data_IF_491099974143
#
_entry.id   IF_491099974143
#
_cell.length_a   1.000
_cell.length_b   1.000
_cell.length_c   1.000
_cell.angle_alpha   90.00
_cell.angle_beta   90.00
_cell.angle_gamma   90.00
#
_symmetry.space_group_name_H-M   'P 1'
#
loop_
_entity.id
_entity.type
_entity.pdbx_description
1 polymer ?
#
# COMPACT_ATOMS: atom_id res chain seq x y z
N UNK A 1 24.42 0.85 39.71
CA UNK A 1 23.21 1.12 40.31
C UNK A 1 23.24 0.72 41.95
N UNK A 2 23.52 1.74 42.92
CA UNK A 2 23.45 1.01 44.01
C UNK A 2 21.65 1.21 44.78
N UNK A 3 21.40 -0.39 44.61
CA UNK A 3 20.25 -0.57 45.40
C UNK A 3 20.32 -0.29 46.30
N UNK A 4 21.04 -0.20 47.79
CA UNK A 4 20.49 -0.03 49.02
C UNK A 4 20.43 1.86 49.20
N UNK A 5 21.16 2.67 48.16
CA UNK A 5 21.06 3.84 48.54
C UNK A 5 19.68 4.02 47.48
N UNK A 6 19.54 3.66 46.42
CA UNK A 6 18.53 4.10 45.98
C UNK A 6 16.86 3.65 46.53
N UNK A 7 17.09 2.56 47.51
CA UNK A 7 15.70 2.32 48.41
C UNK A 7 15.74 3.17 49.32
N UNK A 8 16.78 3.66 49.67
CA UNK A 8 16.94 5.03 50.81
C UNK A 8 16.39 6.02 50.77
N UNK A 9 16.21 6.14 49.17
CA UNK A 9 16.50 7.09 48.34
C UNK A 9 14.81 7.37 48.11
N UNK A 10 13.95 6.14 48.51
CA UNK A 10 12.33 6.38 48.36
C UNK A 10 11.73 6.17 49.21
N UNK A 11 12.63 5.82 50.82
CA UNK A 11 12.55 5.82 52.36
C UNK A 11 11.66 4.23 52.35
N UNK A 12 12.48 2.98 51.57
CA UNK A 12 11.83 2.15 51.31
C UNK A 12 13.61 1.25 51.96
N UNK A 13 13.97 1.76 53.00
CA UNK A 13 15.60 0.85 52.93
C UNK A 13 15.18 -0.39 54.33
N UNK A 14 14.03 -0.79 54.26
CA UNK A 14 13.49 -1.90 55.43
C UNK A 14 13.76 -3.09 54.30
N UNK A 15 13.49 -3.01 52.91
CA UNK A 15 13.58 -3.82 51.63
C UNK A 15 14.59 -3.96 50.99
N UNK A 16 15.72 -3.45 51.71
CA UNK A 16 17.60 -3.63 51.12
C UNK A 16 17.75 -5.24 51.50
N UNK A 17 17.65 -5.46 52.58
CA UNK A 17 17.96 -7.44 52.57
C UNK A 17 17.55 -8.06 51.96
N UNK A 18 15.89 -7.96 51.30
CA UNK A 18 15.14 -8.59 50.87
C UNK A 18 15.38 -8.38 49.36
N UNK A 19 15.91 -7.36 49.11
CA UNK A 19 16.56 -7.25 47.60
C UNK A 19 17.88 -7.57 47.02
N UNK A 20 18.72 -7.77 48.40
CA UNK A 20 19.71 -8.26 48.32
C UNK A 20 19.61 -9.67 48.33
N UNK A 21 18.91 -10.44 49.41
CA UNK A 21 18.94 -12.13 49.39
C UNK A 21 18.10 -12.20 48.38
N UNK A 22 17.53 -12.18 47.76
CA UNK A 22 16.76 -12.56 46.04
C UNK A 22 17.62 -11.97 44.70
N UNK A 23 19.03 -11.36 44.96
CA UNK A 23 20.18 -10.99 44.00
C UNK A 23 19.77 -10.24 43.24
N UNK A 24 18.59 -8.90 43.72
CA UNK A 24 17.99 -8.05 42.72
C UNK A 24 19.36 -6.70 42.50
N UNK A 25 19.60 -7.25 41.27
CA UNK A 25 20.90 -5.82 41.24
C UNK A 25 20.26 -4.70 40.01
N UNK A 26 21.04 -4.26 39.82
CA UNK A 26 20.99 -2.92 38.96
C UNK A 26 20.28 -3.46 37.39
N UNK A 27 20.48 -4.56 37.09
CA UNK A 27 20.31 -4.74 35.46
C UNK A 27 18.55 -5.83 35.59
N UNK A 28 18.16 -6.77 36.82
CA UNK A 28 17.30 -6.98 37.21
C UNK A 28 16.10 -6.23 37.45
N UNK A 29 16.59 -5.32 38.53
CA UNK A 29 15.75 -4.19 39.07
C UNK A 29 14.42 -3.79 38.00
N UNK A 30 15.08 -3.06 36.69
CA UNK A 30 14.24 -2.32 35.69
C UNK A 30 13.08 -3.73 35.25
N UNK A 31 13.32 -4.69 35.26
CA UNK A 31 12.40 -6.05 34.80
C UNK A 31 11.33 -6.65 35.93
N UNK A 32 11.56 -5.96 37.35
CA UNK A 32 10.43 -6.37 38.41
C UNK A 32 9.28 -6.18 38.34
N UNK A 33 8.40 -7.21 38.28
CA UNK A 33 6.73 -6.78 38.11
C UNK A 33 6.25 -7.09 39.61
N UNK A 34 4.74 -6.33 39.32
CA UNK A 34 4.13 -6.33 41.04
C UNK A 34 4.30 -7.72 41.59
N UNK A 35 4.11 -8.65 41.00
CA UNK A 35 3.68 -10.43 41.51
C UNK A 35 5.29 -10.42 41.90
N UNK A 36 6.71 -9.91 41.49
CA UNK A 36 7.72 -10.58 42.31
C UNK A 36 8.19 -9.55 42.88
N UNK A 37 7.39 -8.00 42.86
CA UNK A 37 7.64 -7.57 44.59
C UNK A 37 6.80 -7.91 45.54
N UNK A 38 5.84 -8.77 45.34
CA UNK A 38 4.73 -9.32 46.37
C UNK A 38 5.97 -10.73 46.54
N UNK A 39 6.59 -11.24 46.14
CA UNK A 39 7.44 -12.77 46.04
C UNK A 39 8.85 -12.22 47.25
N UNK A 40 9.19 -10.91 46.98
CA UNK A 40 10.13 -9.87 47.92
C UNK A 40 9.30 -9.16 49.42
N UNK A 41 8.36 -9.91 49.70
CA UNK A 41 7.76 -9.66 50.85
C UNK A 41 7.35 -8.37 50.38
N UNK A 42 7.27 -7.37 49.56
CA UNK A 42 6.54 -5.80 49.79
C UNK A 42 4.69 -6.13 49.45
N UNK A 43 4.73 -6.38 50.90
CA UNK A 43 2.98 -6.59 50.66
C UNK A 43 2.60 -5.39 50.58
N UNK A 44 3.08 -4.38 51.46
CA UNK A 44 1.83 -2.74 51.28
C UNK A 44 1.48 -2.43 49.24
N UNK A 45 0.76 -2.21 49.23
CA UNK A 45 0.38 -1.57 47.98
C UNK A 45 1.08 -0.54 47.48
N UNK A 46 0.97 0.42 48.41
CA UNK A 46 1.31 1.93 48.70
C UNK A 46 3.44 1.62 48.42
N UNK A 47 3.79 0.73 48.70
CA UNK A 47 5.50 0.60 48.64
C UNK A 47 5.83 -0.30 47.42
N UNK A 48 4.57 -1.17 46.62
CA UNK A 48 4.78 -1.75 45.48
C UNK A 48 4.54 -0.24 44.67
N UNK A 49 3.30 0.28 44.71
CA UNK A 49 3.17 1.29 43.44
C UNK A 49 4.23 2.09 43.71
N UNK A 50 5.14 2.83 44.30
CA UNK A 50 6.35 2.98 44.71
C UNK A 50 7.17 2.59 43.65
N UNK A 51 8.02 1.60 44.48
CA UNK A 51 8.81 0.70 43.40
C UNK A 51 8.55 0.66 41.93
N UNK A 52 7.47 0.35 41.18
CA UNK A 52 7.03 0.17 40.47
C UNK A 52 7.17 1.93 39.66
N UNK A 53 6.70 2.78 40.19
CA UNK A 53 6.99 4.02 39.81
C UNK A 53 8.08 4.33 39.64
N UNK A 54 9.19 3.79 40.26
CA UNK A 54 10.64 4.83 40.33
C UNK A 54 11.35 3.81 39.18
N UNK A 55 10.85 2.26 39.30
CA UNK A 55 11.38 1.31 38.15
C UNK A 55 10.60 2.11 36.71
N UNK A 56 9.61 2.14 36.73
CA UNK A 56 9.73 3.32 35.04
C UNK A 56 10.41 4.44 34.99
N UNK A 57 10.30 5.14 35.52
CA UNK A 57 11.64 6.21 36.02
C UNK A 57 12.84 5.78 35.31
N UNK A 58 13.50 4.70 35.99
CA UNK A 58 14.62 3.80 35.72
C UNK A 58 14.64 3.63 34.02
N UNK A 59 13.52 2.94 33.62
CA UNK A 59 13.78 2.71 32.41
C UNK A 59 12.94 3.74 31.58
N UNK A 60 13.07 4.19 31.77
CA UNK A 60 12.80 5.79 31.04
C UNK A 60 14.47 6.54 30.69
N UNK A 61 15.20 6.29 31.85
CA UNK A 61 16.92 6.79 31.75
C UNK A 61 17.56 5.64 30.52
N UNK A 62 16.98 4.46 31.09
CA UNK A 62 17.59 3.59 29.99
C UNK A 62 16.63 3.27 28.93
N UNK A 63 16.53 3.90 27.71
CA UNK A 63 15.58 3.87 26.51
C UNK A 63 15.55 2.23 26.43
N UNK A 64 14.22 2.20 25.51
CA UNK A 64 13.48 1.04 25.66
C UNK A 64 14.85 0.41 24.73
N UNK A 65 14.99 -0.92 24.69
CA UNK A 65 15.37 -1.97 24.08
C UNK A 65 14.88 -1.79 22.52
N UNK A 66 15.54 -1.92 21.45
CA UNK A 66 14.93 -1.80 20.27
C UNK A 66 14.98 -3.61 19.95
N UNK A 67 14.25 -4.00 19.23
CA UNK A 67 14.66 -5.38 18.62
C UNK A 67 15.93 -5.54 17.57
N UNK A 68 16.62 -6.55 17.89
CA UNK A 68 17.82 -6.84 16.89
C UNK A 68 18.33 -6.36 15.93
N UNK A 69 17.83 -5.85 15.16
CA UNK A 69 17.39 -5.03 13.91
C UNK A 69 17.98 -3.82 13.70
N UNK A 70 18.13 -3.13 15.39
CA UNK A 70 18.33 -1.33 15.43
C UNK A 70 20.02 -1.51 15.55
N UNK A 71 20.87 -1.44 14.43
CA UNK A 71 21.97 -1.24 13.95
C UNK A 71 22.60 0.11 14.88
N UNK A 72 23.44 0.33 15.63
CA UNK A 72 23.75 1.53 16.19
C UNK A 72 23.29 3.05 15.77
N UNK A 73 22.69 4.19 16.54
CA UNK A 73 22.63 5.26 16.04
C UNK A 73 23.89 6.00 15.32
N UNK A 74 23.75 5.98 14.16
CA UNK A 74 24.74 6.13 13.58
C UNK A 74 23.85 6.74 11.83
N UNK A 75 24.84 7.80 11.45
CA UNK A 75 23.87 7.85 10.04
C UNK A 75 23.84 6.24 9.32
N UNK A 76 22.73 6.37 8.94
CA UNK A 76 22.20 5.16 8.14
C UNK A 76 22.24 5.12 6.31
N UNK A 77 22.38 4.80 5.74
CA UNK A 77 22.34 4.68 4.07
C UNK A 77 21.06 4.20 4.12
N UNK A 78 20.09 4.86 3.13
CA UNK A 78 19.36 4.13 3.09
C UNK A 78 18.46 4.45 1.84
N UNK A 79 17.75 3.89 0.99
CA UNK A 79 17.13 4.53 -0.25
C UNK A 79 15.74 4.65 0.25
N UNK A 80 15.91 6.72 0.04
CA UNK A 80 14.24 7.41 0.18
C UNK A 80 13.89 7.31 -0.89
N UNK A 81 12.36 7.65 -0.85
CA UNK A 81 11.58 8.46 -1.60
C UNK A 81 11.13 10.08 -1.05
N UNK A 82 11.31 10.81 -1.34
CA UNK A 82 11.35 11.90 -1.14
C UNK A 82 10.31 12.90 -1.92
N UNK A 83 8.98 13.43 -1.46
CA UNK A 83 8.34 14.48 -2.09
C UNK A 83 8.27 15.53 -1.18
N UNK A 84 8.35 16.84 -2.40
CA UNK A 84 8.02 18.06 -1.94
C UNK A 84 6.79 18.39 -2.49
N UNK A 85 6.06 18.91 -1.97
CA UNK A 85 4.59 19.71 -2.22
C UNK A 85 4.85 21.20 -1.83
N UNK A 86 4.09 21.90 -2.74
CA UNK A 86 3.79 23.15 -2.39
C UNK A 86 2.66 24.03 -3.00
N UNK A 87 2.07 24.63 -2.17
CA UNK A 87 0.90 25.59 -2.81
C UNK A 87 1.91 26.46 -3.96
N UNK A 88 0.72 26.52 -4.78
CA UNK A 88 0.58 27.29 -5.80
C UNK A 88 0.20 29.16 -5.71
N UNK A 89 0.80 30.11 -5.32
CA UNK A 89 0.30 30.97 -5.16
C UNK A 89 0.06 31.86 -4.03
N UNK A 90 1.01 30.84 -2.56
CA UNK A 90 0.52 31.60 -1.53
C UNK A 90 1.24 32.63 -1.37
N UNK A 91 2.31 33.02 -1.83
CA UNK A 91 2.61 34.81 -1.83
C UNK A 91 2.03 35.92 -2.45
N UNK A 92 0.77 35.40 -3.98
CA UNK A 92 -0.41 36.15 -4.00
C UNK A 92 -1.05 36.12 -3.19
N UNK A 93 -1.46 35.19 -2.46
CA UNK A 93 -2.31 35.07 -1.24
C UNK A 93 -2.21 35.93 -0.07
N UNK A 94 -0.95 35.62 0.70
CA UNK A 94 -0.51 36.51 1.73
C UNK A 94 -0.60 38.07 1.50
N UNK A 95 -1.04 38.58 0.14
CA UNK A 95 -0.64 39.95 -0.27
C UNK A 95 -2.38 40.56 0.10
N UNK A 96 -3.04 39.21 -0.30
CA UNK A 96 -4.67 39.75 -0.60
C UNK A 96 -5.88 39.39 0.23
N UNK A 97 -4.80 38.41 1.55
CA UNK A 97 -5.54 38.08 3.04
C UNK A 97 -4.58 38.75 3.70
N UNK A 98 -5.68 38.62 4.99
CA UNK A 98 -4.96 39.31 6.27
C UNK A 98 -4.24 37.93 7.05
N UNK A 99 -3.67 38.21 7.88
CA UNK A 99 -3.02 36.98 8.03
C UNK A 99 -3.32 35.73 8.80
N UNK A 100 -4.67 36.20 9.67
CA UNK A 100 -5.40 34.70 10.02
C UNK A 100 -6.15 34.13 9.16
N UNK A 101 -6.52 34.86 8.24
CA UNK A 101 -6.67 33.98 7.00
C UNK A 101 -6.20 32.68 6.30
N UNK A 102 -5.11 33.84 5.89
CA UNK A 102 -4.15 32.53 5.30
C UNK A 102 -3.23 31.78 6.15
N UNK A 103 -3.13 31.89 7.38
CA UNK A 103 -2.76 30.90 8.29
C UNK A 103 -3.54 29.79 9.03
N UNK A 104 -5.46 30.08 8.18
CA UNK A 104 -6.49 29.16 7.86
C UNK A 104 -6.31 28.26 6.95
N UNK A 105 -5.63 28.77 6.10
CA UNK A 105 -5.86 28.40 4.20
C UNK A 105 -4.60 27.49 4.52
N UNK A 106 -3.43 27.52 4.89
CA UNK A 106 -2.07 26.97 5.43
C UNK A 106 -2.26 25.95 6.11
N UNK A 107 -3.51 26.00 7.17
CA UNK A 107 -3.31 24.71 7.95
C UNK A 107 -4.08 23.90 7.25
N UNK A 108 -5.44 24.29 6.37
CA UNK A 108 -6.06 23.51 5.74
C UNK A 108 -5.69 22.87 5.04
N UNK A 109 -4.21 23.28 4.24
CA UNK A 109 -3.37 22.89 2.94
C UNK A 109 -2.48 21.82 3.93
N UNK A 110 -2.00 21.68 5.19
CA UNK A 110 -1.43 21.02 5.95
C UNK A 110 -2.19 19.52 5.82
N UNK A 111 -2.99 19.67 6.65
CA UNK A 111 -4.24 18.90 7.04
C UNK A 111 -4.42 18.20 5.96
N UNK A 112 -4.92 18.72 4.42
CA UNK A 112 -5.17 17.67 3.65
C UNK A 112 -3.91 17.12 3.19
N UNK A 113 -2.99 17.56 2.98
CA UNK A 113 -1.43 16.66 2.73
C UNK A 113 -1.01 15.56 3.95
N UNK A 114 -1.32 15.91 4.92
CA UNK A 114 -1.12 15.25 5.82
C UNK A 114 -2.11 13.81 6.18
N UNK A 115 -3.75 14.33 5.62
CA UNK A 115 -4.62 13.07 5.64
C UNK A 115 -4.06 11.99 4.88
N UNK A 116 -3.94 12.69 3.64
CA UNK A 116 -3.93 11.86 1.97
C UNK A 116 -2.10 10.94 2.78
N UNK A 117 -1.49 11.85 2.93
CA UNK A 117 0.23 11.12 3.23
C UNK A 117 0.57 9.92 4.04
N UNK A 118 -0.08 11.07 5.47
CA UNK A 118 0.08 9.71 6.29
C UNK A 118 -1.15 8.54 6.88
N UNK A 119 -2.63 9.24 6.15
CA UNK A 119 -3.62 8.28 6.76
C UNK A 119 -4.03 7.33 5.65
N UNK A 120 -3.18 7.79 4.23
CA UNK A 120 -3.29 6.73 2.99
C UNK A 120 -2.74 6.13 2.48
N UNK A 121 -1.31 6.39 3.04
CA UNK A 121 -0.21 6.18 2.23
C UNK A 121 1.20 5.79 2.85
N UNK A 122 1.15 6.20 4.43
CA UNK A 122 1.89 5.35 5.68
C UNK A 122 3.40 6.22 4.79
N UNK A 123 2.85 7.40 4.49
CA UNK A 123 4.19 8.41 4.54
C UNK A 123 4.54 9.57 5.49
N UNK A 124 5.86 9.62 5.99
CA UNK A 124 6.34 10.40 7.11
C UNK A 124 6.21 12.11 6.78
N UNK A 125 5.05 13.06 7.34
CA UNK A 125 5.60 13.98 7.14
C UNK A 125 6.96 14.77 7.79
N UNK A 126 8.43 14.68 7.12
CA UNK A 126 9.03 15.53 8.03
C UNK A 126 9.57 16.94 8.52
N UNK A 127 9.06 17.71 7.38
CA UNK A 127 8.94 18.98 7.93
C UNK A 127 8.07 19.91 7.27
N UNK A 128 7.76 20.87 7.74
CA UNK A 128 6.26 22.31 7.11
C UNK A 128 7.11 22.91 6.78
N UNK A 129 7.24 24.22 6.05
CA UNK A 129 8.30 25.09 5.37
C UNK A 129 7.36 26.20 4.49
N UNK A 130 6.64 26.68 5.09
CA UNK A 130 5.41 27.37 5.30
C UNK A 130 4.71 26.98 4.60
N UNK A 131 4.44 27.09 3.48
CA UNK A 131 3.49 26.40 2.19
C UNK A 131 4.13 25.56 1.19
N UNK A 132 5.39 25.08 1.89
CA UNK A 132 6.03 23.84 1.51
C UNK A 132 5.84 23.07 2.56
N UNK A 133 5.67 21.31 2.13
CA UNK A 133 6.01 20.19 2.58
C UNK A 133 6.54 19.21 2.47
N UNK A 134 7.50 18.65 3.62
CA UNK A 134 8.28 18.11 2.73
C UNK A 134 8.04 16.21 3.77
N UNK A 135 7.80 15.05 2.80
CA UNK A 135 7.78 13.98 2.76
C UNK A 135 8.73 13.29 2.31
N UNK A 136 8.76 11.80 3.05
CA UNK A 136 9.74 10.78 2.90
C UNK A 136 8.98 9.46 2.94
N UNK A 137 9.24 8.74 2.07
CA UNK A 137 8.61 7.53 1.82
C UNK A 137 9.50 6.30 2.26
N UNK A 138 9.36 5.22 2.82
CA UNK A 138 10.62 4.24 3.25
C UNK A 138 10.93 4.75 4.88
N UNK A 139 10.69 5.61 5.39
CA UNK A 139 11.07 5.82 6.54
C UNK A 139 9.80 6.22 7.67
N UNK A 140 9.84 5.77 8.83
CA UNK A 140 10.87 5.17 10.08
C UNK A 140 10.80 3.51 9.11
N UNK A 141 9.77 3.03 8.48
CA UNK A 141 9.48 1.97 8.04
C UNK A 141 9.68 2.27 6.31
N UNK A 142 10.20 0.88 6.02
CA UNK A 142 10.11 0.81 4.47
C UNK A 142 9.14 -0.22 4.33
N UNK A 143 8.82 0.19 2.27
CA UNK A 143 7.82 -0.80 1.99
C UNK A 143 8.82 -0.96 0.54
N UNK A 144 7.99 -2.34 -0.22
CA UNK A 144 8.75 -2.46 -1.37
C UNK A 144 8.29 -1.49 -2.70
N UNK A 145 7.11 -0.71 -1.73
CA UNK A 145 6.22 -0.22 -2.79
C UNK A 145 6.14 1.59 -2.39
N UNK A 146 7.71 2.20 -1.69
CA UNK A 146 7.71 3.36 -1.28
C UNK A 146 7.28 4.46 -2.35
N UNK A 147 8.04 3.81 -3.69
CA UNK A 147 8.10 4.92 -4.74
C UNK A 147 6.79 4.83 -5.32
N UNK A 148 5.96 3.92 -5.23
CA UNK A 148 4.97 3.68 -5.65
C UNK A 148 3.56 4.61 -5.54
N UNK A 149 3.78 4.62 -3.33
CA UNK A 149 3.17 5.08 -2.30
C UNK A 149 3.41 6.20 -2.66
N UNK A 150 4.59 7.48 -2.99
CA UNK A 150 4.96 8.30 -2.96
C UNK A 150 4.18 9.53 -3.87
N UNK A 151 4.32 8.79 -5.40
CA UNK A 151 3.20 8.58 -6.31
C UNK A 151 1.91 9.07 -6.32
N UNK A 152 1.27 8.28 -5.88
CA UNK A 152 -0.11 7.79 -5.71
C UNK A 152 -0.25 9.05 -4.41
N UNK A 153 0.03 9.44 -3.52
CA UNK A 153 0.10 10.06 -2.03
C UNK A 153 -0.01 11.58 -3.07
N UNK A 154 1.77 11.97 -4.57
CA UNK A 154 0.87 12.97 -4.70
C UNK A 154 0.15 13.53 -5.72
N UNK A 155 -0.40 12.67 -6.48
CA UNK A 155 -1.59 13.13 -7.26
C UNK A 155 -2.95 12.71 -6.44
N UNK A 156 -3.29 12.50 -5.27
CA UNK A 156 -4.18 12.41 -4.19
C UNK A 156 -3.80 13.76 -3.33
N UNK A 157 -2.45 14.43 -3.23
CA UNK A 157 -2.56 15.70 -2.62
C UNK A 157 -3.14 16.56 -3.43
N UNK A 158 -3.07 16.62 -5.11
CA UNK A 158 -3.17 17.60 -5.95
C UNK A 158 -4.60 17.61 -5.67
N UNK A 159 -5.78 16.32 -6.10
CA UNK A 159 -6.61 16.37 -5.84
C UNK A 159 -7.38 16.58 -4.42
N UNK A 160 -6.90 16.40 -3.64
CA UNK A 160 -7.68 16.77 -1.88
C UNK A 160 -7.07 18.09 -1.86
N UNK A 161 -6.07 18.78 -2.14
CA UNK A 161 -6.02 20.36 -2.29
C UNK A 161 -6.68 20.98 -3.43
N UNK A 162 -7.53 20.39 -4.52
CA UNK A 162 -7.54 21.12 -5.23
C UNK A 162 -9.71 21.25 -5.07
N UNK A 163 -9.77 20.28 -4.09
CA UNK A 163 -10.81 20.37 -3.67
C UNK A 163 -11.32 21.26 -2.30
N UNK A 164 -10.25 21.74 -1.70
CA UNK A 164 -10.49 22.71 -0.71
C UNK A 164 -11.40 24.02 -1.08
N UNK A 165 -12.49 23.98 -0.35
CA UNK A 165 -13.12 25.34 -0.11
C UNK A 165 -12.75 26.57 0.69
N UNK A 166 -11.88 27.14 0.35
CA UNK A 166 -11.11 28.16 1.29
C UNK A 166 -11.30 29.30 1.07
N UNK A 167 -12.65 29.90 0.34
CA UNK A 167 -12.99 31.29 -0.21
C UNK A 167 -13.15 31.23 -1.64
N UNK A 168 -13.38 32.09 -2.08
CA UNK A 168 -13.42 32.32 -3.60
C UNK A 168 -12.32 31.97 -4.60
N UNK A 169 -11.11 31.48 -4.13
CA UNK A 169 -9.39 31.22 -4.57
C UNK A 169 -9.74 29.29 -4.71
N UNK A 170 -10.02 28.80 -6.01
CA UNK A 170 -9.45 27.58 -6.11
C UNK A 170 -7.91 27.48 -5.62
N UNK A 171 -7.47 26.50 -4.51
CA UNK A 171 -6.26 26.29 -4.42
C UNK A 171 -5.78 25.03 -5.32
N UNK A 172 -4.51 25.36 -5.94
CA UNK A 172 -3.69 23.94 -6.59
C UNK A 172 -2.47 23.87 -5.60
N UNK A 173 -2.03 22.62 -5.50
CA UNK A 173 -0.47 21.64 -5.23
C UNK A 173 -0.03 21.79 -6.90
N UNK A 174 1.56 21.38 -6.05
CA UNK A 174 2.09 20.91 -7.20
C UNK A 174 3.29 20.51 -6.56
N UNK A 175 3.94 19.37 -6.93
CA UNK A 175 4.37 17.97 -6.40
C UNK A 175 5.54 17.32 -7.18
N UNK A 176 6.98 17.22 -6.51
CA UNK A 176 8.40 16.67 -6.86
C UNK A 176 8.58 15.82 -6.27
N UNK A 177 8.62 14.67 -6.66
CA UNK A 177 9.21 13.44 -6.35
C UNK A 177 10.36 12.62 -6.68
N UNK A 178 11.35 12.39 -6.08
CA UNK A 178 12.97 11.85 -6.00
C UNK A 178 13.42 10.48 -5.37
N UNK A 179 13.57 9.60 -6.09
CA UNK A 179 14.09 8.25 -5.01
C UNK A 179 15.26 7.94 -5.32
N UNK A 180 16.62 7.80 -4.29
CA UNK A 180 17.52 7.76 -4.41
C UNK A 180 18.47 7.11 -2.77
N UNK A 181 19.66 7.39 -2.63
CA UNK A 181 20.33 6.58 -1.45
C UNK A 181 20.37 8.18 -0.84
N UNK A 182 20.07 8.16 0.81
CA UNK A 182 20.42 8.87 1.21
C UNK A 182 21.05 8.96 2.41
N UNK A 183 21.62 9.51 3.56
CA UNK A 183 22.03 9.25 4.63
C UNK A 183 21.01 9.66 5.68
N UNK A 184 20.15 9.08 6.24
CA UNK A 184 19.63 9.24 7.70
C UNK A 184 20.30 9.70 9.11
N UNK A 185 20.56 11.14 9.74
CA UNK A 185 20.93 10.70 11.14
C UNK A 185 20.85 11.76 11.80
N UNK A 186 21.11 11.76 13.07
CA UNK A 186 20.63 12.68 14.31
C UNK A 186 21.73 13.56 13.74
N UNK A 187 21.65 15.27 13.29
CA UNK A 187 22.01 15.58 13.25
C UNK A 187 21.96 16.56 14.45
N UNK A 188 22.57 16.24 15.28
CA UNK A 188 22.85 17.15 16.91
C UNK A 188 23.70 17.85 16.53
N UNK A 189 22.77 19.02 16.67
CA UNK A 189 22.48 20.58 17.08
C UNK A 189 22.01 20.58 18.15
N UNK A 190 22.74 21.32 19.19
CA UNK A 190 22.55 21.54 20.18
C UNK A 190 20.96 23.22 20.30
N UNK A 191 19.88 22.72 20.59
CA UNK A 191 18.72 23.37 20.42
C UNK A 191 17.36 22.56 19.90
N UNK A 192 16.32 22.68 20.71
CA UNK A 192 14.94 22.20 20.42
C UNK A 192 14.22 21.66 19.00
N UNK A 193 14.59 21.32 18.56
CA UNK A 193 13.82 20.49 17.34
C UNK A 193 14.59 19.72 16.91
N UNK A 194 14.15 18.35 16.91
CA UNK A 194 14.88 17.07 16.13
C UNK A 194 14.46 17.40 15.10
N UNK A 195 15.64 18.34 14.45
CA UNK A 195 15.46 17.96 12.71
C UNK A 195 16.73 16.78 12.56
N UNK A 196 15.68 15.91 12.31
CA UNK A 196 16.46 14.52 11.45
C UNK A 196 16.91 14.52 9.74
N UNK A 197 17.78 15.46 9.92
CA UNK A 197 18.15 15.83 8.00
C UNK A 197 18.42 14.71 7.63
N UNK A 198 17.45 14.37 6.74
CA UNK A 198 18.27 13.07 5.51
C UNK A 198 19.35 14.32 4.71
N UNK A 199 20.40 13.90 4.44
CA UNK A 199 21.39 14.48 3.92
C UNK A 199 21.36 13.78 2.80
N UNK A 200 21.63 14.47 1.38
CA UNK A 200 21.71 13.94 -0.18
C UNK A 200 21.30 14.33 -1.32
N UNK A 201 21.11 14.32 -2.39
CA UNK A 201 20.98 14.61 -3.41
C UNK A 201 19.75 14.51 -3.59
N UNK A 202 19.15 13.96 -3.11
CA UNK A 202 17.69 13.56 -3.60
C UNK A 202 16.62 14.18 -2.96
N UNK A 203 16.25 15.14 -1.66
CA UNK A 203 15.81 16.01 -1.72
C UNK A 203 15.95 17.23 -1.99
N UNK A 204 17.34 17.92 -2.10
CA UNK A 204 17.34 18.94 -3.18
C UNK A 204 16.39 18.61 -5.04
N UNK A 205 16.76 17.26 -5.62
CA UNK A 205 16.02 17.36 -6.53
C UNK A 205 14.76 16.86 -6.47
N UNK A 206 13.97 16.41 -6.09
CA UNK A 206 12.59 16.47 -5.75
C UNK A 206 11.99 18.06 -5.57
N UNK A 207 12.81 18.57 -4.45
CA UNK A 207 11.96 20.40 -4.35
C UNK A 207 12.53 21.26 -5.68
N UNK A 208 13.49 21.13 -6.34
CA UNK A 208 13.63 21.28 -7.32
C UNK A 208 12.86 21.00 -8.82
N UNK A 209 12.45 19.72 -8.85
CA UNK A 209 11.09 19.29 -9.76
C UNK A 209 10.19 19.92 -9.28
N UNK A 210 9.68 19.69 -8.11
CA UNK A 210 8.84 20.32 -7.53
C UNK A 210 7.99 21.55 -8.05
N UNK A 211 9.38 22.73 -8.07
CA UNK A 211 9.56 24.63 -8.57
C UNK A 211 9.50 24.02 -9.96
N UNK A 212 10.19 22.86 -11.10
CA UNK A 212 9.32 22.84 -12.39
C UNK A 212 7.94 22.66 -12.97
N UNK A 213 7.22 21.99 -11.74
CA UNK A 213 5.87 21.83 -12.24
C UNK A 213 4.71 22.67 -12.17
N UNK A 214 4.21 22.54 -13.00
CA UNK A 214 2.77 23.47 -13.57
C UNK A 214 2.07 22.95 -11.90
N UNK A 215 1.39 24.34 -11.87
CA UNK A 215 -0.26 23.83 -11.28
C UNK A 215 -0.92 22.77 -10.96
N UNK A 216 -1.07 21.88 -10.25
CA UNK A 216 -1.60 21.09 -10.48
C UNK A 216 -1.00 19.43 -11.07
N UNK A 217 0.51 19.73 -11.20
CA UNK A 217 0.97 18.47 -11.43
C UNK A 217 2.05 17.83 -10.66
N UNK A 218 2.51 16.60 -11.13
CA UNK A 218 3.59 16.16 -10.25
C UNK A 218 4.62 15.47 -11.25
N UNK A 219 6.16 15.61 -10.71
CA UNK A 219 6.91 15.29 -11.75
C UNK A 219 7.69 14.78 -10.64
N UNK A 220 8.58 13.47 -11.46
CA UNK A 220 8.85 12.45 -10.93
C UNK A 220 10.58 12.61 -11.71
N UNK A 221 11.42 11.99 -10.67
CA UNK A 221 12.91 11.87 -11.30
C UNK A 221 13.11 10.30 -12.12
N UNK A 222 14.64 10.55 -12.75
CA UNK A 222 14.59 8.86 -13.27
C UNK A 222 14.36 8.18 -12.29
N UNK A 223 15.33 7.98 -11.16
CA UNK A 223 15.12 7.15 -9.98
C UNK A 223 13.89 6.48 -9.72
N UNK A 224 12.96 7.41 -9.42
CA UNK A 224 11.77 6.58 -9.65
C UNK A 224 11.04 6.50 -10.39
N UNK A 225 10.87 6.87 -11.81
CA UNK A 225 10.30 6.31 -12.83
C UNK A 225 10.58 5.08 -13.27
N UNK A 226 12.25 4.57 -12.49
CA UNK A 226 12.47 3.41 -12.54
C UNK A 226 11.59 1.96 -11.65
N UNK A 227 11.72 2.82 -10.83
CA UNK A 227 10.77 2.00 -9.97
C UNK A 227 9.39 1.76 -9.81
N UNK A 228 8.51 2.73 -10.27
CA UNK A 228 7.53 2.74 -10.54
C UNK A 228 6.79 1.90 -12.01
N UNK A 229 7.80 1.57 -12.99
CA UNK A 229 7.58 1.02 -14.24
C UNK A 229 6.17 2.00 -15.22
N UNK A 230 5.62 0.91 -15.50
CA UNK A 230 4.56 1.54 -16.15
C UNK A 230 3.14 1.59 -15.34
N UNK A 231 3.35 1.57 -14.24
CA UNK A 231 1.90 1.94 -13.48
C UNK A 231 1.06 2.93 -13.61
N UNK A 232 2.03 4.03 -13.83
CA UNK A 232 1.15 5.76 -13.96
C UNK A 232 1.66 5.60 -15.61
N UNK A 233 0.76 6.53 -16.09
CA UNK A 233 0.47 7.06 -17.69
C UNK A 233 1.75 8.36 -17.20
N UNK A 234 2.75 8.82 -18.33
CA UNK A 234 3.62 9.92 -18.14
C UNK A 234 3.57 10.19 -19.81
N UNK A 235 4.03 12.10 -19.03
CA UNK A 235 4.32 12.46 -20.36
C UNK A 235 5.84 12.97 -20.11
N UNK A 236 6.51 12.40 -20.62
CA UNK A 236 7.99 12.63 -21.06
C UNK A 236 8.33 14.63 -20.99
N UNK A 237 8.58 14.93 -20.00
CA UNK A 237 9.24 16.19 -20.43
C UNK A 237 11.39 16.61 -20.87
N UNK A 238 11.80 15.50 -20.85
CA UNK A 238 12.92 15.61 -21.39
C UNK A 238 14.00 15.75 -20.68
N UNK A 239 14.88 15.78 -20.54
CA UNK A 239 16.31 16.50 -20.00
C UNK A 239 15.95 17.98 -19.76
N UNK A 240 15.60 18.45 -18.32
CA UNK A 240 15.30 19.60 -17.55
C UNK A 240 16.52 20.08 -17.18
N UNK A 241 16.95 21.32 -16.96
CA UNK A 241 17.77 22.36 -16.56
C UNK A 241 17.63 22.07 -15.07
N UNK A 242 18.33 21.63 -14.11
CA UNK A 242 17.77 21.84 -12.49
C UNK A 242 19.15 22.48 -12.03
N UNK A 243 18.80 24.00 -11.50
CA UNK A 243 19.64 24.86 -10.77
C UNK A 243 20.86 24.13 -9.37
N UNK A 244 22.01 24.08 -10.08
CA UNK A 244 23.20 23.54 -9.08
C UNK A 244 23.27 21.77 -9.26
N UNK A 245 22.70 21.61 -10.22
CA UNK A 245 22.76 20.19 -11.08
C UNK A 245 24.15 20.46 -12.53
N UNK A 246 25.11 19.99 -12.44
CA UNK A 246 25.84 20.53 -13.39
C UNK A 246 25.27 19.64 -15.01
N UNK A 247 24.80 18.44 -14.84
CA UNK A 247 23.63 17.56 -16.00
C UNK A 247 22.78 17.94 -15.83
N UNK A 248 21.81 18.25 -17.57
CA UNK A 248 20.60 17.97 -17.16
C UNK A 248 20.08 16.43 -16.23
N UNK A 249 18.38 16.60 -16.02
CA UNK A 249 17.84 15.86 -15.12
C UNK A 249 16.58 15.27 -15.71
N UNK A 250 16.89 14.00 -16.83
CA UNK A 250 15.24 13.34 -17.25
C UNK A 250 14.13 13.81 -15.80
N UNK A 251 12.89 14.00 -16.50
CA UNK A 251 12.00 13.96 -15.95
C UNK A 251 10.75 13.47 -16.67
N UNK A 252 10.07 13.35 -15.64
CA UNK A 252 8.22 13.25 -16.30
C UNK A 252 7.26 13.68 -15.27
N UNK A 253 6.35 14.41 -16.06
CA UNK A 253 4.78 14.30 -15.77
C UNK A 253 4.47 13.38 -15.36
N UNK A 254 3.53 13.06 -14.29
CA UNK A 254 2.73 11.55 -14.21
C UNK A 254 1.31 12.37 -14.04
N UNK A 255 0.90 11.70 -14.91
CA UNK A 255 -0.80 12.42 -15.67
C UNK A 255 -1.35 11.41 -14.29
N UNK A 256 -1.87 10.28 -14.68
CA UNK A 256 -2.64 9.66 -13.32
C UNK A 256 -2.12 8.14 -13.28
N UNK A 257 -2.84 7.10 -12.64
CA UNK A 257 -2.71 5.90 -12.76
C UNK A 257 -3.03 5.12 -13.84
N UNK A 258 -2.42 3.87 -14.87
CA UNK A 258 -2.28 3.26 -15.44
C UNK A 258 -3.43 2.27 -15.95
N UNK A 259 -4.21 1.73 -16.89
CA UNK A 259 -4.81 1.20 -16.76
C UNK A 259 -3.82 -0.57 -16.67
N UNK A 260 -2.87 -0.42 -16.59
CA UNK A 260 -1.66 -1.57 -16.87
C UNK A 260 -1.95 -2.99 -15.81
N UNK A 261 -2.12 -4.04 -16.70
CA UNK A 261 -2.73 -5.57 -16.19
C UNK A 261 -2.18 -5.95 -15.17
N UNK A 262 -1.25 -5.70 -14.44
CA UNK A 262 -0.51 -6.01 -13.50
C UNK A 262 0.68 -5.00 -12.88
N UNK A 263 0.63 -5.28 -11.10
CA UNK A 263 2.03 -4.66 -11.17
C UNK A 263 3.15 -5.28 -11.27
N UNK A 264 3.36 -6.31 -11.05
CA UNK A 264 4.44 -7.35 -11.69
C UNK A 264 4.37 -6.89 -12.97
N UNK A 265 3.77 -6.80 -14.21
CA UNK A 265 3.97 -6.63 -15.14
C UNK A 265 4.63 -5.27 -15.58
N UNK A 266 4.08 -4.22 -14.95
CA UNK A 266 4.23 -2.50 -15.36
C UNK A 266 5.69 -2.84 -14.43
N UNK A 267 5.94 -2.70 -13.62
CA UNK A 267 7.30 -2.98 -13.05
C UNK A 267 8.50 -3.51 -13.48
N UNK A 268 8.53 -4.99 -14.57
CA UNK A 268 9.56 -5.68 -14.82
C UNK A 268 9.61 -5.35 -16.38
N UNK A 269 8.62 -4.86 -17.11
CA UNK A 269 8.69 -4.77 -18.50
C UNK A 269 8.94 -6.27 -19.29
N UNK A 270 8.89 -6.18 -20.54
CA UNK A 270 9.04 -7.66 -21.20
C UNK A 270 10.35 -8.51 -20.88
N UNK A 271 11.31 -8.70 -20.51
CA UNK A 271 12.23 -9.25 -20.34
C UNK A 271 12.07 -9.76 -18.76
N UNK A 272 10.86 -10.99 -18.62
CA UNK A 272 11.57 -11.74 -17.28
C UNK A 272 12.44 -12.58 -17.54
N UNK A 273 12.87 -12.29 -16.30
CA UNK A 273 14.17 -12.77 -15.55
C UNK A 273 13.98 -14.58 -15.64
N UNK A 274 14.85 -15.33 -16.14
CA UNK A 274 15.05 -16.89 -16.02
C UNK A 274 15.17 -17.20 -14.89
N UNK A 275 13.58 -17.98 -14.63
CA UNK A 275 12.98 -18.63 -13.22
C UNK A 275 14.46 -19.65 -12.79
N UNK A 276 14.82 -19.81 -11.89
CA UNK A 276 16.12 -20.74 -11.26
C UNK A 276 15.99 -21.55 -10.76
N UNK A 277 15.64 -22.90 -10.25
CA UNK A 277 15.21 -23.65 -9.05
C UNK A 277 13.94 -23.65 -8.36
N UNK A 278 13.05 -23.39 -9.49
CA UNK A 278 11.34 -23.64 -9.41
C UNK A 278 10.70 -25.03 -10.21
N UNK A 279 11.80 -25.58 -10.51
CA UNK A 279 11.23 -26.26 -11.53
C UNK A 279 9.60 -27.43 -10.90
N UNK A 280 10.06 -27.84 -9.14
CA UNK A 280 9.58 -28.51 -8.69
C UNK A 280 7.94 -28.03 -8.45
N UNK A 281 8.07 -26.50 -8.25
CA UNK A 281 6.59 -26.20 -8.59
C UNK A 281 6.07 -25.57 -9.64
N UNK A 282 6.71 -25.50 -10.28
CA UNK A 282 6.23 -25.47 -11.73
C UNK A 282 5.90 -26.83 -12.18
N UNK A 283 6.41 -27.76 -12.08
CA UNK A 283 5.81 -29.26 -12.56
C UNK A 283 4.46 -29.44 -11.86
N UNK A 284 4.33 -29.14 -10.60
CA UNK A 284 3.03 -29.46 -9.60
C UNK A 284 1.86 -28.26 -10.13
N UNK A 285 2.35 -26.97 -10.59
CA UNK A 285 1.38 -27.12 -11.88
C UNK A 285 0.62 -26.50 -12.47
N UNK A 286 1.71 -27.72 -13.49
CA UNK A 286 1.19 -28.06 -14.76
C UNK A 286 0.70 -29.12 -14.77
N UNK A 287 0.90 -30.11 -13.36
CA UNK A 287 0.04 -31.24 -12.95
C UNK A 287 -1.62 -30.96 -12.64
N UNK A 288 -1.26 -30.11 -12.50
CA UNK A 288 -2.48 -29.63 -10.95
C UNK A 288 -3.27 -28.83 -12.65
N UNK A 289 -2.74 -28.27 -13.82
CA UNK A 289 -3.74 -27.90 -14.67
C UNK A 289 -4.03 -29.07 -15.88
N UNK A 290 -3.47 -30.36 -15.69
CA UNK A 290 -3.60 -31.17 -16.70
C UNK A 290 -5.21 -32.16 -15.73
N UNK A 291 -5.27 -31.85 -14.60
CA UNK A 291 -6.03 -32.34 -13.52
C UNK A 291 -7.60 -31.55 -13.95
N UNK A 292 -7.02 -30.23 -13.94
CA UNK A 292 -8.45 -29.58 -14.06
C UNK A 292 -8.88 -29.24 -15.77
N UNK A 293 -8.56 -29.57 -16.47
CA UNK A 293 -8.37 -29.69 -18.09
C UNK A 293 -9.76 -31.12 -18.24
N UNK A 294 -9.21 -32.39 -17.04
CA UNK A 294 -10.41 -33.19 -17.16
C UNK A 294 -11.90 -32.95 -16.53
N UNK A 295 -11.70 -31.70 -15.74
CA UNK A 295 -13.19 -31.47 -15.13
C UNK A 295 -12.68 -31.87 -13.89
N UNK A 296 -11.75 -32.33 -13.04
CA UNK A 296 -10.76 -32.26 -11.48
C UNK A 296 -10.35 -30.52 -11.27
N UNK A 297 -11.30 -29.79 -11.20
CA UNK A 297 -10.79 -28.25 -10.92
C UNK A 297 -9.94 -28.11 -9.56
N UNK A 298 -9.40 -27.78 -9.71
CA UNK A 298 -8.11 -27.61 -8.57
C UNK A 298 -7.72 -26.03 -7.93
N UNK A 299 -7.40 -26.13 -6.94
CA UNK A 299 -6.91 -24.52 -6.42
C UNK A 299 -5.68 -25.06 -5.81
N UNK A 300 -4.85 -24.21 -5.88
CA UNK A 300 -3.23 -23.88 -5.58
C UNK A 300 -3.17 -23.00 -5.01
N UNK A 301 -2.50 -22.93 -3.58
CA UNK A 301 -1.71 -21.80 -2.83
C UNK A 301 -0.68 -22.06 -2.76
N UNK A 302 -0.23 -20.50 -3.11
CA UNK A 302 1.39 -20.00 -3.46
C UNK A 302 1.84 -19.02 -2.35
N UNK A 303 2.00 -19.68 -0.90
CA UNK A 303 2.87 -18.45 0.07
C UNK A 303 3.80 -18.15 0.21
N UNK A 304 4.46 -17.24 0.60
CA UNK A 304 6.15 -16.67 0.53
C UNK A 304 6.11 -15.39 0.64
N UNK A 305 6.90 -15.43 1.45
CA UNK A 305 7.63 -13.79 1.90
C UNK A 305 7.12 -12.93 0.49
N UNK A 306 7.54 -11.13 0.61
CA UNK A 306 7.62 -10.47 -0.63
C UNK A 306 8.79 -10.54 -1.24
N UNK A 307 8.96 -10.44 -2.18
CA UNK A 307 10.34 -10.39 -3.11
C UNK A 307 10.59 -12.31 -3.34
N UNK A 308 9.57 -12.99 -2.64
CA UNK A 308 10.36 -14.34 -3.47
C UNK A 308 9.65 -15.05 -4.66
N UNK A 309 9.57 -14.27 -5.39
CA UNK A 309 8.96 -14.55 -7.07
C UNK A 309 7.66 -15.37 -7.44
N UNK A 310 6.71 -15.02 -6.13
CA UNK A 310 4.91 -15.79 -6.14
C UNK A 310 4.73 -14.89 -7.68
N UNK A 311 4.53 -13.94 -8.00
CA UNK A 311 3.87 -13.44 -9.42
C UNK A 311 4.73 -14.02 -10.37
N UNK A 312 6.08 -14.41 -10.10
CA UNK A 312 6.51 -15.18 -11.35
C UNK A 312 6.76 -16.64 -11.33
N UNK A 313 6.66 -17.22 -10.50
CA UNK A 313 6.08 -18.80 -10.50
C UNK A 313 4.88 -18.67 -11.73
N UNK A 314 3.48 -17.96 -11.44
CA UNK A 314 2.46 -18.32 -11.89
C UNK A 314 2.74 -17.28 -13.31
N UNK A 315 3.34 -16.17 -13.50
CA UNK A 315 3.58 -16.12 -14.97
C UNK A 315 4.52 -17.06 -16.03
N UNK A 316 5.44 -18.02 -14.89
CA UNK A 316 6.05 -19.27 -15.43
C UNK A 316 5.57 -20.07 -16.37
N UNK A 317 4.40 -20.66 -15.28
CA UNK A 317 3.31 -21.68 -15.80
C UNK A 317 2.79 -21.14 -16.77
N UNK A 318 2.01 -19.41 -17.09
CA UNK A 318 1.15 -18.88 -18.35
C UNK A 318 2.14 -19.00 -19.31
N UNK A 319 3.49 -18.86 -19.53
CA UNK A 319 4.41 -18.78 -20.39
C UNK A 319 4.75 -19.86 -20.91
N UNK A 320 4.27 -21.07 -20.10
CA UNK A 320 4.63 -22.64 -20.99
C UNK A 320 3.47 -23.01 -21.28
N UNK A 321 2.18 -22.81 -20.93
CA UNK A 321 0.68 -22.74 -21.31
C UNK A 321 0.83 -22.20 -22.46
N UNK A 322 1.70 -20.71 -22.84
CA UNK A 322 0.94 -20.45 -24.31
C UNK A 322 0.36 -21.02 -25.05
N UNK A 323 0.75 -22.21 -25.78
CA UNK A 323 0.37 -22.67 -26.66
C UNK A 323 -1.08 -23.86 -26.82
N UNK A 324 -1.34 -23.98 -25.48
CA UNK A 324 -2.38 -24.48 -25.21
C UNK A 324 -3.71 -23.69 -25.54
N UNK A 325 -4.75 -23.65 -25.55
CA UNK A 325 -6.15 -23.24 -25.53
C UNK A 325 -6.78 -23.01 -24.41
N UNK A 326 -6.70 -21.58 -23.43
CA UNK A 326 -7.49 -21.91 -22.22
C UNK A 326 -8.14 -20.33 -21.84
N UNK A 327 -8.94 -20.04 -21.05
CA UNK A 327 -9.08 -18.64 -21.13
C UNK A 327 -8.04 -18.37 -19.81
N UNK A 328 -7.82 -17.20 -19.38
CA UNK A 328 -7.33 -16.16 -18.48
C UNK A 328 -7.80 -15.23 -17.73
N UNK A 329 -7.85 -15.47 -16.48
CA UNK A 329 -8.78 -14.65 -15.50
C UNK A 329 -7.50 -14.34 -14.58
N UNK A 330 -7.31 -12.58 -14.39
CA UNK A 330 -6.17 -12.26 -13.55
C UNK A 330 -6.44 -11.24 -12.23
N UNK A 331 -6.75 -11.04 -11.24
CA UNK A 331 -7.50 -10.76 -9.82
C UNK A 331 -6.31 -10.16 -9.50
N UNK A 332 -6.35 -9.12 -9.30
CA UNK A 332 -4.80 -8.27 -8.71
C UNK A 332 -5.58 -7.61 -7.69
N UNK A 333 -5.66 -8.29 -5.98
CA UNK A 333 -5.90 -7.36 -4.52
C UNK A 333 -4.29 -6.30 -4.65
N UNK A 334 -4.93 -5.20 -3.88
CA UNK A 334 -4.33 -3.72 -3.67
C UNK A 334 -4.56 -3.69 -2.62
N UNK A 335 -3.20 -2.99 -1.74
CA UNK A 335 -3.44 -2.68 0.08
C UNK A 335 -4.04 -1.26 -0.69
N UNK A 336 -4.44 -0.52 -1.11
CA UNK A 336 -5.21 0.81 -1.66
C UNK A 336 -7.09 0.20 -1.80
N UNK A 337 -7.11 -0.91 -2.49
CA UNK A 337 -8.82 -0.95 -2.15
C UNK A 337 -9.20 -1.85 -1.69
N UNK A 338 -8.52 -2.39 -0.27
CA UNK A 338 -8.87 -3.35 1.26
C UNK A 338 -10.62 -3.52 0.99
N UNK A 339 -11.16 -1.26 1.29
CA UNK A 339 -12.68 -1.48 1.65
C UNK A 339 -13.25 -0.67 0.30
N UNK A 340 -12.79 -1.35 -1.24
CA UNK A 340 -13.32 -0.96 -2.02
C UNK A 340 -14.07 -2.30 -2.44
N UNK A 341 -15.79 -2.57 -2.48
CA UNK A 341 -15.89 -4.02 -2.58
C UNK A 341 -15.73 -4.58 -3.78
N UNK A 342 -15.28 -5.95 -4.20
CA UNK A 342 -15.55 -6.12 -5.46
C UNK A 342 -14.08 -5.92 -6.42
N UNK A 343 -13.14 -5.08 -5.97
CA UNK A 343 -12.25 -4.52 -6.47
C UNK A 343 -11.15 -4.92 -7.85
N UNK A 344 -11.16 -6.19 -7.50
CA UNK A 344 -10.04 -7.23 -8.39
C UNK A 344 -10.80 -7.56 -9.04
N UNK A 345 -12.24 -7.38 -9.22
CA UNK A 345 -13.32 -8.48 -9.95
C UNK A 345 -13.95 -7.06 -11.14
N UNK A 346 -14.24 -5.80 -10.70
CA UNK A 346 -14.49 -4.84 -11.00
C UNK A 346 -13.57 -4.14 -12.25
N UNK A 347 -12.10 -4.37 -11.51
CA UNK A 347 -10.67 -4.35 -12.69
C UNK A 347 -10.65 -5.42 -13.75
N UNK A 348 -10.86 -6.84 -13.67
CA UNK A 348 -10.91 -7.77 -14.67
C UNK A 348 -11.62 -7.72 -15.25
N UNK A 349 -13.11 -7.10 -15.00
CA UNK A 349 -14.12 -7.16 -16.18
C UNK A 349 -14.17 -5.68 -16.66
N UNK A 350 -13.41 -4.91 -16.46
CA UNK A 350 -13.31 -3.27 -17.60
C UNK A 350 -11.98 -4.01 -18.13
N UNK A 351 -10.69 -4.58 -17.46
CA UNK A 351 -9.70 -5.02 -18.37
C UNK A 351 -10.08 -5.82 -19.29
N UNK A 352 -10.86 -7.14 -19.46
CA UNK A 352 -11.18 -7.96 -20.18
C UNK A 352 -11.75 -7.14 -21.11
N UNK A 353 -12.94 -6.47 -20.65
CA UNK A 353 -13.88 -5.78 -21.97
C UNK A 353 -13.10 -4.60 -22.70
N UNK A 354 -11.86 -4.10 -22.41
CA UNK A 354 -11.04 -3.22 -22.73
C UNK A 354 -11.62 -1.87 -22.66
N UNK A 355 -11.92 -1.47 -21.83
CA UNK A 355 -12.78 -0.24 -21.10
C UNK A 355 -11.39 1.07 -21.55
N UNK A 356 -11.55 1.87 -22.29
CA UNK A 356 -10.65 3.14 -22.09
C UNK A 356 -10.95 3.97 -21.40
N UNK A 357 -10.39 4.76 -20.98
CA UNK A 357 -10.43 6.33 -19.68
C UNK A 357 -11.68 6.87 -20.67
N UNK A 358 -11.80 7.35 -22.03
CA UNK A 358 -12.40 8.21 -23.05
C UNK A 358 -13.75 7.49 -23.54
N UNK A 359 -13.35 5.99 -22.86
CA UNK A 359 -14.78 5.62 -23.47
C UNK A 359 -16.01 5.90 -23.37
N UNK A 360 -17.26 6.89 -23.79
CA UNK A 360 -18.37 7.25 -23.46
C UNK A 360 -19.47 6.02 -22.73
N UNK A 361 -20.01 5.86 -21.71
CA UNK A 361 -20.69 5.04 -21.08
C UNK A 361 -21.55 4.16 -21.92
N UNK A 362 -22.13 4.29 -23.01
CA UNK A 362 -22.65 3.62 -23.73
C UNK A 362 -22.04 2.95 -24.29
N UNK A 363 -20.58 3.03 -24.62
CA UNK A 363 -19.80 2.00 -25.66
C UNK A 363 -18.85 1.27 -24.35
N UNK A 364 -18.89 1.61 -23.50
CA UNK A 364 -18.56 0.78 -22.52
C UNK A 364 -19.56 -0.50 -21.97
N UNK A 365 -20.96 -0.56 -21.90
CA UNK A 365 -22.00 -1.16 -22.11
C UNK A 365 -21.64 -2.05 -23.02
N UNK A 366 -21.61 -1.53 -24.14
CA UNK A 366 -21.49 -2.53 -25.46
C UNK A 366 -20.16 -3.03 -25.36
N UNK A 367 -19.36 -2.84 -25.14
CA UNK A 367 -18.21 -3.71 -24.83
C UNK A 367 -18.09 -4.84 -23.67
N UNK A 368 -19.09 -4.22 -22.66
CA UNK A 368 -19.39 -4.97 -21.41
C UNK A 368 -20.45 -6.45 -22.53
N UNK A 369 -21.59 -6.43 -23.00
CA UNK A 369 -22.47 -7.11 -23.64
C UNK A 369 -21.58 -7.77 -24.44
N UNK A 370 -20.68 -7.81 -25.16
CA UNK A 370 -19.92 -8.42 -26.11
C UNK A 370 -18.69 -9.56 -25.00
N UNK A 371 -18.10 -9.01 -24.09
CA UNK A 371 -17.57 -9.90 -23.33
C UNK A 371 -18.50 -10.87 -22.89
N UNK A 372 -19.39 -10.42 -22.26
CA UNK A 372 -20.34 -11.33 -21.41
C UNK A 372 -21.09 -11.83 -22.15
N UNK A 373 -21.55 -12.34 -23.47
CA UNK A 373 -22.23 -12.66 -24.60
C UNK A 373 -21.20 -14.22 -24.82
N UNK A 374 -20.21 -14.42 -24.14
CA UNK A 374 -19.53 -15.45 -24.57
C UNK A 374 -19.89 -16.40 -23.51
N UNK A 375 -20.08 -16.35 -21.98
CA UNK A 375 -20.84 -16.91 -21.05
C UNK A 375 -22.48 -17.26 -21.57
N UNK A 376 -23.09 -16.65 -22.29
CA UNK A 376 -24.22 -15.89 -22.54
C UNK A 376 -25.20 -16.44 -21.33
N UNK A 377 -24.82 -15.05 -20.63
CA UNK A 377 -25.50 -14.86 -19.33
C UNK A 377 -27.00 -14.64 -19.72
N UNK A 378 -28.05 -15.05 -18.52
CA UNK A 378 -29.30 -14.40 -18.48
C UNK A 378 -28.86 -12.66 -18.61
N UNK A 379 -30.36 -11.69 -19.01
CA UNK A 379 -30.55 -10.26 -19.17
C UNK A 379 -29.95 -9.69 -18.02
N UNK A 380 -31.04 -10.22 -16.47
CA UNK A 380 -30.54 -9.76 -15.47
C UNK A 380 -29.45 -10.05 -14.99
N UNK A 381 -27.91 -10.50 -15.90
CA UNK A 381 -26.78 -10.71 -14.95
C UNK A 381 -25.91 -9.54 -15.39
N UNK A 382 -26.22 -9.23 -17.14
CA UNK A 382 -26.11 -8.15 -17.50
C UNK A 382 -26.13 -7.19 -16.96
N UNK A 383 -27.65 -6.61 -16.93
CA UNK A 383 -27.76 -5.50 -15.74
C UNK A 383 -27.15 -5.70 -14.39
N UNK A 384 -27.10 -6.31 -13.54
CA UNK A 384 -26.22 -6.31 -12.83
C UNK A 384 -24.28 -6.09 -12.57
N UNK A 385 -23.98 -6.83 -13.35
CA UNK A 385 -22.50 -6.17 -14.03
C UNK A 385 -22.41 -4.87 -14.34
N UNK A 386 -23.19 -4.30 -14.93
CA UNK A 386 -23.10 -3.00 -15.59
C UNK A 386 -23.01 -2.23 -14.54
N UNK A 387 -23.93 -2.20 -13.40
CA UNK A 387 -24.65 -1.53 -12.47
C UNK A 387 -23.17 -2.14 -11.06
N UNK A 388 -22.33 -2.79 -10.93
CA UNK A 388 -21.28 -2.94 -11.11
C UNK A 388 -20.07 -2.37 -11.02
N UNK A 389 -20.40 -2.24 -12.12
CA UNK A 389 -18.88 -1.15 -12.85
C UNK A 389 -19.22 0.15 -13.17
N UNK A 390 -20.53 0.72 -12.48
CA UNK A 390 -21.03 1.78 -12.35
C UNK A 390 -21.43 2.55 -14.01
N UNK A 391 -22.38 1.63 -14.40
CA UNK A 391 -22.51 1.79 -15.42
C UNK A 391 -24.10 2.59 -15.46
N UNK A 392 -24.70 3.67 -16.26
CA UNK A 392 -25.93 3.92 -16.33
C UNK A 392 -26.71 2.81 -16.59
N UNK A 393 -27.92 2.32 -15.92
CA UNK A 393 -29.00 1.64 -16.44
C UNK A 393 -29.17 1.70 -17.49
N UNK A 394 -29.61 0.63 -18.64
CA UNK A 394 -30.09 0.62 -20.17
C UNK A 394 -31.40 0.05 -20.03
N UNK A 395 -32.07 0.83 -21.06
CA UNK A 395 -33.77 0.22 -21.47
C UNK A 395 -33.40 -1.40 -21.97
N UNK A 396 -32.41 -1.03 -22.40
CA UNK A 396 -31.89 -3.08 -22.63
C UNK A 396 -31.88 -4.04 -21.64
N UNK A 397 -31.64 -3.11 -20.38
CA UNK A 397 -30.84 -4.07 -19.34
C UNK A 397 -31.90 -3.78 -17.90
N UNK A 398 -32.75 -3.12 -18.07
CA UNK A 398 -33.37 -2.99 -16.54
C UNK A 398 -32.80 -3.68 -15.48
N UNK A 399 -32.35 -2.33 -14.47
CA UNK A 399 -32.01 -3.22 -12.61
C UNK A 399 -33.22 -3.54 -11.92
N UNK A 400 -33.13 -4.69 -11.76
CA UNK A 400 -33.98 -5.22 -10.57
C UNK A 400 -34.23 -4.30 -9.73
N UNK A 401 -35.29 -4.19 -8.61
CA UNK A 401 -35.75 -3.23 -7.85
C UNK A 401 -35.42 -4.31 -6.13
N UNK A 402 -34.26 -4.35 -6.04
CA UNK A 402 -33.86 -5.40 -4.91
C UNK A 402 -33.22 -4.28 -3.77
N UNK A 403 -33.41 -5.37 -2.36
CA UNK A 403 -32.45 -4.64 -1.37
C UNK A 403 -30.98 -4.59 -1.71
N UNK A 404 -30.16 -3.46 -1.06
CA UNK A 404 -28.55 -3.90 -1.11
C UNK A 404 -28.38 -5.24 -1.11
N UNK A 405 -28.60 -6.22 -0.18
CA UNK A 405 -28.05 -7.19 0.41
C UNK A 405 -28.48 -8.45 -0.40
N UNK A 406 -29.69 -7.91 -1.23
CA UNK A 406 -30.18 -9.22 -2.78
C UNK A 406 -29.63 -8.90 -3.31
N UNK A 407 -29.40 -7.86 -3.80
CA UNK A 407 -28.06 -7.06 -5.12
C UNK A 407 -26.69 -7.43 -4.83
N UNK A 408 -26.31 -8.03 -3.65
CA UNK A 408 -25.27 -8.34 -3.98
C UNK A 408 -24.67 -9.54 -3.71
N UNK A 409 -26.01 -10.31 -3.48
CA UNK A 409 -26.03 -11.81 -3.40
C UNK A 409 -26.18 -12.11 -4.84
N UNK A 410 -27.19 -11.22 -5.54
CA UNK A 410 -27.07 -11.87 -7.38
C UNK A 410 -26.12 -11.26 -7.96
N UNK A 411 -25.49 -10.70 -7.47
CA UNK A 411 -24.39 -9.65 -8.31
C UNK A 411 -23.40 -10.54 -8.22
N UNK A 412 -22.78 -11.73 -6.78
CA UNK A 412 -21.96 -12.98 -6.73
C UNK A 412 -22.35 -13.56 -7.63
N UNK A 413 -23.69 -14.21 -7.70
CA UNK A 413 -24.46 -15.48 -8.61
C UNK A 413 -23.91 -14.97 -9.87
N UNK A 414 -24.34 -13.89 -10.20
CA UNK A 414 -24.17 -13.32 -11.84
C UNK A 414 -22.16 -13.92 -12.40
N UNK A 415 -21.54 -13.20 -11.18
CA UNK A 415 -19.97 -13.60 -11.45
C UNK A 415 -19.92 -14.75 -11.60
N UNK A 416 -20.02 -15.27 -10.79
CA UNK A 416 -19.66 -17.77 -10.19
C UNK A 416 -20.71 -17.98 -11.84
N UNK A 417 -21.81 -17.49 -12.42
CA UNK A 417 -22.74 -17.93 -13.34
C UNK A 417 -21.87 -17.47 -15.28
N UNK A 418 -21.15 -16.50 -15.00
CA UNK A 418 -20.14 -16.03 -15.51
C UNK A 418 -19.06 -16.78 -15.85
N UNK A 419 -18.47 -17.27 -14.63
CA UNK A 419 -17.32 -17.96 -14.68
C UNK A 419 -17.76 -19.72 -15.33
N UNK A 420 -19.10 -20.29 -15.23
CA UNK A 420 -19.45 -21.29 -15.24
C UNK A 420 -19.60 -21.26 -16.48
N UNK A 421 -19.99 -20.19 -17.25
CA UNK A 421 -20.17 -20.38 -18.81
C UNK A 421 -18.98 -20.27 -19.80
N UNK A 422 -18.03 -19.22 -19.47
CA UNK A 422 -16.39 -19.53 -19.49
C UNK A 422 -15.94 -20.97 -19.69
N UNK A 423 -16.23 -21.89 -18.76
CA UNK A 423 -15.31 -22.74 -18.63
C UNK A 423 -16.36 -24.02 -19.80
N UNK A 424 -17.43 -24.00 -20.33
CA UNK A 424 -17.81 -24.66 -20.69
C UNK A 424 -17.50 -24.57 -22.45
N UNK A 425 -16.03 -23.35 -22.62
CA UNK A 425 -15.80 -23.29 -24.14
C UNK A 425 -14.22 -23.78 -23.73
N UNK A 426 -13.57 -23.04 -22.70
CA UNK A 426 -12.37 -23.76 -22.89
C UNK A 426 -11.96 -23.81 -21.02
N UNK A 427 -10.85 -24.57 -20.95
CA UNK A 427 -10.43 -24.67 -19.30
C UNK A 427 -9.96 -23.08 -18.66
N UNK A 428 -10.29 -22.78 -17.66
CA UNK A 428 -9.80 -21.42 -17.11
C UNK A 428 -8.60 -21.36 -15.83
N UNK A 429 -7.53 -20.70 -16.32
CA UNK A 429 -6.60 -20.31 -15.56
C UNK A 429 -7.29 -19.38 -14.57
N UNK A 430 -7.10 -19.29 -13.76
CA UNK A 430 -7.84 -18.18 -12.81
C UNK A 430 -6.38 -17.86 -11.77
N UNK A 431 -5.82 -16.43 -11.80
CA UNK A 431 -4.57 -16.05 -10.47
C UNK A 431 -5.07 -15.22 -9.85
N UNK A 432 -5.56 -15.24 -8.53
CA UNK A 432 -5.27 -14.16 -7.48
C UNK A 432 -4.25 -13.81 -7.14
N UNK A 433 -3.77 -12.93 -7.20
CA UNK A 433 -2.09 -11.95 -6.92
C UNK A 433 -2.81 -11.52 -5.59
N UNK A 434 -1.90 -11.34 -4.58
CA UNK A 434 -1.50 -10.92 -3.40
C UNK A 434 -3.25 -11.25 -2.45
N UNK A 435 -3.76 -11.76 -1.85
CA UNK A 435 -4.83 -11.93 -1.73
C UNK A 435 -4.82 -11.64 -0.36
N UNK A 436 -3.49 -11.38 0.37
CA UNK A 436 -3.20 -10.99 1.70
C UNK A 436 -4.17 -9.38 1.75
N UNK A 437 -4.71 -9.02 0.49
CA UNK A 437 -4.80 -7.56 0.94
C UNK A 437 -6.24 -7.66 -0.02
N UNK A 438 -7.11 -8.75 -0.20
CA UNK A 438 -8.68 -8.74 -0.96
C UNK A 438 -9.59 -8.52 -0.18
N UNK A 439 -10.47 -7.29 -0.37
CA UNK A 439 -11.43 -6.78 0.26
C UNK A 439 -12.45 -7.90 0.82
N UNK A 440 -12.92 -7.67 1.28
CA UNK A 440 -13.74 -8.55 1.87
C UNK A 440 -15.57 -9.05 1.43
N UNK A 441 -15.48 -8.30 0.11
CA UNK A 441 -16.55 -8.93 -0.50
C UNK A 441 -16.29 -10.04 -1.70
N UNK A 442 -14.72 -9.39 -2.32
CA UNK A 442 -14.29 -10.62 -3.24
C UNK A 442 -13.66 -11.65 -2.18
N UNK A 443 -13.29 -11.91 -1.06
CA UNK A 443 -13.24 -12.63 -0.44
C UNK A 443 -14.38 -13.71 -0.70
N UNK A 444 -15.55 -13.27 -0.12
CA UNK A 444 -16.86 -14.08 0.14
C UNK A 444 -17.00 -14.89 -0.99
N UNK A 445 -16.99 -13.78 -2.72
CA UNK A 445 -16.92 -14.53 -3.80
C UNK A 445 -15.54 -15.45 -4.16
N UNK A 446 -14.42 -15.27 -3.97
CA UNK A 446 -13.62 -15.98 -3.73
C UNK A 446 -13.67 -17.04 -3.10
N UNK A 447 -14.11 -16.93 -1.79
CA UNK A 447 -14.99 -18.53 -1.00
C UNK A 447 -15.71 -19.46 -1.76
N UNK A 448 -16.35 -18.84 -2.39
CA UNK A 448 -17.60 -19.38 -3.02
C UNK A 448 -17.12 -20.03 -4.82
N UNK A 449 -16.21 -19.28 -5.48
CA UNK A 449 -15.17 -19.77 -6.34
C UNK A 449 -14.41 -21.28 -5.78
N UNK A 450 -13.62 -21.10 -4.74
CA UNK A 450 -13.34 -22.08 -4.50
C UNK A 450 -14.01 -23.74 -4.16
N UNK A 451 -15.25 -23.43 -3.46
CA UNK A 451 -16.24 -24.73 -3.55
C UNK A 451 -17.01 -24.85 -4.66
N UNK A 452 -17.12 -24.01 -5.81
CA UNK A 452 -17.72 -24.11 -7.17
C UNK A 452 -16.64 -25.22 -8.29
N UNK A 453 -15.59 -24.84 -7.76
CA UNK A 453 -14.50 -24.72 -8.88
C UNK A 453 -14.47 -26.31 -8.74
N UNK A 454 -14.49 -27.40 -7.60
CA UNK A 454 -13.94 -28.75 -7.70
C UNK A 454 -14.59 -29.69 -8.80
N UNK A 455 -15.89 -29.21 -8.98
CA UNK A 455 -16.81 -29.76 -10.65
C UNK A 455 -16.59 -29.30 -11.78
N UNK A 456 -15.58 -27.76 -11.79
CA UNK A 456 -15.40 -27.26 -13.21
C UNK A 456 -13.87 -27.21 -13.52
N UNK A 457 -13.67 -27.31 -15.17
CA UNK A 457 -12.39 -27.40 -15.73
C UNK A 457 -11.46 -25.85 -15.61
N UNK A 458 -11.53 -26.09 -13.77
CA UNK A 458 -10.64 -24.51 -13.61
C UNK A 458 -9.53 -25.14 -12.94
N UNK A 459 -8.08 -24.28 -13.15
CA UNK A 459 -7.35 -23.73 -12.37
C UNK A 459 -7.22 -22.55 -11.49
N UNK A 460 -7.35 -22.47 -10.32
CA UNK A 460 -7.07 -21.27 -9.16
C UNK A 460 -6.10 -21.30 -8.82
N UNK A 461 -5.32 -20.10 -8.71
CA UNK A 461 -3.77 -19.98 -8.30
C UNK A 461 -4.07 -18.82 -7.13
N UNK A 462 -3.68 -18.98 -6.24
CA UNK A 462 -3.91 -17.79 -4.97
C UNK A 462 -2.94 -17.38 -4.57
N UNK A 463 -1.87 -16.73 -4.42
CA UNK A 463 -0.45 -15.73 -4.29
C UNK A 463 -0.78 -14.70 -2.78
N UNK A 464 -0.08 -15.56 -1.83
CA UNK A 464 -0.80 -14.60 -0.80
C UNK A 464 0.96 -14.48 0.39
N UNK A 465 0.91 -13.96 1.60
CA UNK A 465 2.00 -13.74 2.47
C UNK A 465 2.00 -15.02 3.39
N UNK A 466 2.65 -15.00 4.29
CA UNK A 466 1.83 -16.10 5.50
C UNK A 466 1.31 -15.55 6.25
N UNK A 467 0.83 -14.51 6.66
CA UNK A 467 0.14 -13.71 7.34
C UNK A 467 -1.47 -13.89 6.90
N UNK A 468 -2.01 -13.87 6.28
CA UNK A 468 -3.16 -14.48 5.24
C UNK A 468 -3.43 -16.00 5.95
N UNK A 469 -4.49 -16.71 6.34
CA UNK A 469 -4.86 -17.44 6.64
C UNK A 469 -6.24 -17.80 5.52
N UNK A 470 -5.61 -19.07 4.37
CA UNK A 470 -6.82 -19.28 3.88
C UNK A 470 -7.69 -20.15 4.55
N UNK A 471 -8.55 -19.85 4.51
CA UNK A 471 -9.92 -21.36 4.82
C UNK A 471 -10.08 -22.61 4.85
N UNK A 472 -9.45 -22.66 3.33
CA UNK A 472 -8.89 -23.63 2.15
C UNK A 472 -7.96 -24.72 2.50
N UNK A 473 -7.32 -24.97 3.83
CA UNK A 473 -6.43 -25.69 4.00
C UNK A 473 -7.16 -26.62 4.42
N UNK A 474 -7.06 -27.86 2.84
CA UNK A 474 -7.57 -29.17 3.69
C UNK A 474 -6.91 -30.12 2.52
#
# INVERSE_FOLDING_TARGET
MDIGGWLQSLGLERYVQAFEENDIDAEVLPSLTADDLIGLGVTSIGHRRKLLDAIAALRSDVGPASDPTATPLGAERRQLTVMFCDLVGSTALSTRLDVEDLRGVIAAYHRAVAGVVVGSFDGFVAKYMGDGVLVYFGYPRAHEDDAERAVRAGLGVIEAVARLDVGSAQLQARVGIATGLVVVGDLIGEGSAQEQSVVGETPNLAARLQALAEPGAAIIAAGTRRLVGDLFEYRDLGAVEVKGIAAPVPAWQVLRPSGVTSRFEALRGAALTRLVGRDEEIDLLLRRWASAKSGDGQVVLVSGEPGLGKSRIAAALEERLRAEPHIRLRYFCSPYHQDSALFPFVDQLGRAAGFVHDDPPASRLAKLEELLARAVPPEEDVALLADLLSLPASERHPLPNLSPQRKKERTLEALLRQLEGLTRRQPVIMVFEDAHWIDPTSRELLDLIVDRVVGLPVLSIVTFRPEFQPPWTG
#
